data_IF_969874183564
#
_entry.id   IF_969874183564
#
_cell.length_a   1.000
_cell.length_b   1.000
_cell.length_c   1.000
_cell.angle_alpha   90.00
_cell.angle_beta   90.00
_cell.angle_gamma   90.00
#
_symmetry.space_group_name_H-M   'P 1'
#
loop_
_entity.id
_entity.type
_entity.pdbx_description
1 polymer ?
#
# COMPACT_ATOMS: atom_id res chain seq x y z
N UNK A 1 20.90 -3.27 -20.86
CA UNK A 1 20.08 -3.58 -19.00
C UNK A 1 20.00 -5.04 -18.53
N UNK A 2 19.69 -4.70 -17.57
CA UNK A 2 19.86 -6.04 -16.70
C UNK A 2 18.85 -6.44 -15.58
N UNK A 3 18.08 -7.95 -16.13
CA UNK A 3 16.97 -8.29 -15.67
C UNK A 3 17.18 -8.83 -14.77
N UNK A 4 18.44 -9.14 -14.47
CA UNK A 4 18.77 -9.99 -13.24
C UNK A 4 18.75 -8.83 -11.59
N UNK A 5 19.13 -8.00 -12.01
CA UNK A 5 19.36 -6.44 -10.97
C UNK A 5 18.05 -5.66 -10.91
N UNK A 6 17.55 -5.66 -11.77
CA UNK A 6 16.34 -4.59 -12.46
C UNK A 6 15.28 -5.47 -12.40
N UNK A 7 14.29 -5.22 -11.65
CA UNK A 7 12.89 -5.68 -11.18
C UNK A 7 11.78 -4.76 -11.84
N UNK A 8 10.84 -5.12 -11.55
CA UNK A 8 9.49 -4.07 -12.01
C UNK A 8 7.93 -4.31 -11.62
N UNK A 9 7.38 -3.37 -11.05
CA UNK A 9 5.90 -4.08 -10.47
C UNK A 9 4.96 -3.38 -11.88
N UNK A 10 4.18 -4.21 -12.58
CA UNK A 10 3.53 -3.82 -13.16
C UNK A 10 2.35 -2.67 -12.57
N UNK A 11 2.03 -1.88 -13.26
CA UNK A 11 1.04 -1.26 -13.20
C UNK A 11 -0.16 -1.42 -13.98
N UNK A 12 -1.48 -1.99 -13.42
CA UNK A 12 -2.96 -2.33 -13.95
C UNK A 12 -4.00 -1.76 -13.15
N UNK A 13 -4.34 -0.99 -14.31
CA UNK A 13 -6.18 -0.20 -13.84
C UNK A 13 -7.00 -1.23 -14.22
N UNK A 14 -7.76 -0.79 -12.94
CA UNK A 14 -8.71 -1.63 -12.61
C UNK A 14 -10.12 -0.97 -13.08
N UNK A 15 -10.24 -0.34 -13.90
CA UNK A 15 -11.72 -0.07 -14.98
C UNK A 15 -12.10 -1.19 -15.34
N UNK A 16 -11.76 -1.89 -15.77
CA UNK A 16 -11.90 -3.15 -17.05
C UNK A 16 -11.11 -4.27 -16.28
N UNK A 17 -12.04 -5.51 -15.23
CA UNK A 17 -11.24 -6.61 -14.75
C UNK A 17 -11.11 -7.54 -15.22
N UNK A 18 -11.38 -7.59 -16.45
CA UNK A 18 -10.65 -8.84 -17.50
C UNK A 18 -9.71 -8.38 -18.38
N UNK A 19 -9.27 -7.06 -18.64
CA UNK A 19 -8.32 -6.38 -19.18
C UNK A 19 -7.24 -6.39 -17.80
N UNK A 20 -7.13 -6.03 -16.36
CA UNK A 20 -6.47 -5.75 -15.30
C UNK A 20 -5.94 -7.22 -15.25
N UNK A 21 -6.81 -8.38 -15.88
CA UNK A 21 -6.37 -9.68 -15.56
C UNK A 21 -5.31 -10.26 -16.22
N UNK A 22 -5.90 -9.61 -17.98
CA UNK A 22 -5.02 -10.39 -18.92
C UNK A 22 -3.33 -9.56 -18.91
N UNK A 23 -3.28 -8.19 -18.63
CA UNK A 23 -2.55 -7.31 -18.76
C UNK A 23 -1.33 -8.09 -16.99
N UNK A 24 -2.07 -8.08 -15.68
CA UNK A 24 -1.32 -8.83 -14.34
C UNK A 24 -0.33 -10.39 -15.21
N UNK A 25 -1.24 -10.53 -16.10
CA UNK A 25 -0.69 -12.52 -16.69
C UNK A 25 0.50 -12.34 -17.61
N UNK A 26 0.08 -10.79 -18.46
CA UNK A 26 1.03 -10.92 -19.59
C UNK A 26 2.43 -10.20 -19.02
N UNK A 27 1.95 -9.39 -18.04
CA UNK A 27 3.45 -8.50 -17.37
C UNK A 27 4.07 -9.76 -16.77
N UNK A 28 3.61 -10.25 -15.64
CA UNK A 28 4.33 -11.58 -15.07
C UNK A 28 4.85 -12.59 -15.94
N UNK A 29 4.07 -13.65 -16.74
CA UNK A 29 4.41 -14.53 -17.65
C UNK A 29 5.36 -14.38 -18.98
N UNK A 30 5.03 -12.90 -19.34
CA UNK A 30 5.89 -13.19 -20.43
C UNK A 30 7.36 -11.55 -20.29
N UNK A 31 6.77 -10.14 -19.36
CA UNK A 31 8.11 -9.73 -18.78
C UNK A 31 8.57 -9.43 -17.82
N UNK A 32 8.37 -10.49 -17.43
CA UNK A 32 9.06 -10.79 -16.20
C UNK A 32 8.84 -9.51 -14.62
N UNK A 33 7.87 -9.44 -14.56
CA UNK A 33 7.51 -8.42 -13.94
C UNK A 33 7.29 -9.40 -12.43
N UNK A 34 7.38 -8.96 -11.24
CA UNK A 34 7.79 -9.26 -10.34
C UNK A 34 6.50 -9.09 -8.97
N UNK A 35 5.66 -7.77 -9.25
CA UNK A 35 4.68 -7.32 -8.54
C UNK A 35 3.84 -7.21 -9.97
N UNK A 36 2.42 -7.33 -9.28
CA UNK A 36 1.26 -6.36 -10.02
C UNK A 36 1.21 -4.98 -8.74
N UNK A 37 1.25 -3.75 -9.78
CA UNK A 37 0.90 -2.65 -8.96
C UNK A 37 -0.68 -1.95 -9.02
N UNK A 38 -1.51 -1.54 -8.59
CA UNK A 38 -2.61 -0.93 -8.26
C UNK A 38 -2.61 0.61 -7.56
N UNK A 39 -3.61 1.75 -7.81
CA UNK A 39 -3.56 2.50 -7.25
C UNK A 39 -4.68 2.14 -5.95
N UNK A 40 -5.19 3.05 -4.28
CA UNK A 40 -5.42 2.90 -3.76
C UNK A 40 -7.11 3.22 -3.99
N UNK A 41 -7.52 4.23 -4.99
CA UNK A 41 -8.06 5.21 -5.66
C UNK A 41 -9.38 4.37 -6.20
N UNK A 42 -10.60 4.61 -5.85
CA UNK A 42 -11.58 3.92 -6.47
C UNK A 42 -11.53 3.89 -8.47
N UNK A 43 -11.53 2.51 -8.39
CA UNK A 43 -11.89 2.67 -9.74
C UNK A 43 -12.63 2.56 -10.40
N UNK A 44 -13.74 3.43 -11.34
CA UNK A 44 -14.93 3.38 -11.98
C UNK A 44 -16.06 3.79 -11.27
N UNK A 45 -15.59 4.49 -9.79
CA UNK A 45 -16.61 4.92 -8.92
C UNK A 45 -16.39 3.21 -7.84
N UNK A 46 -15.48 2.17 -7.78
CA UNK A 46 -15.77 0.78 -6.81
C UNK A 46 -14.19 1.20 -6.18
N UNK A 47 -14.56 1.04 -4.88
CA UNK A 47 -13.36 0.73 -4.22
C UNK A 47 -12.87 -0.59 -4.50
N UNK A 48 -11.50 -1.04 -3.50
CA UNK A 48 -10.83 -1.97 -3.55
C UNK A 48 -11.50 -3.19 -2.91
N UNK A 49 -12.36 -3.20 -2.18
CA UNK A 49 -13.12 -4.18 -1.62
C UNK A 49 -14.57 -4.42 -2.49
N UNK A 50 -14.95 -3.67 -3.87
CA UNK A 50 -16.04 -4.33 -4.38
C UNK A 50 -16.01 -5.60 -4.88
N UNK A 51 -17.13 -6.31 -5.22
CA UNK A 51 -17.35 -7.53 -4.85
C UNK A 51 -16.71 -7.95 -6.90
N UNK A 52 -16.63 -7.22 -7.58
CA UNK A 52 -16.31 -7.45 -8.76
C UNK A 52 -14.81 -7.31 -9.16
N UNK A 53 -14.02 -6.93 -7.95
CA UNK A 53 -12.65 -7.24 -7.68
C UNK A 53 -11.80 -8.36 -7.49
N UNK A 54 -13.11 -9.67 -6.90
CA UNK A 54 -12.42 -10.81 -6.39
C UNK A 54 -11.60 -11.48 -7.61
N UNK A 55 -12.23 -11.91 -8.73
CA UNK A 55 -11.81 -12.19 -9.72
C UNK A 55 -10.04 -11.88 -10.01
N UNK A 56 -10.00 -10.55 -10.09
CA UNK A 56 -8.62 -9.81 -9.76
C UNK A 56 -7.20 -10.29 -9.00
N UNK A 57 -8.03 -10.36 -7.39
CA UNK A 57 -7.26 -10.91 -6.46
C UNK A 57 -7.06 -12.09 -6.44
N UNK A 58 -7.60 -13.24 -7.15
CA UNK A 58 -7.63 -14.33 -7.28
C UNK A 58 -6.59 -14.71 -8.21
N UNK A 59 -6.34 -13.83 -9.46
CA UNK A 59 -5.55 -14.31 -10.56
C UNK A 59 -4.11 -13.85 -9.87
N UNK A 60 -3.87 -12.41 -9.08
CA UNK A 60 -2.73 -12.46 -8.28
C UNK A 60 -2.20 -12.80 -7.70
N UNK A 61 -3.35 -13.60 -7.12
CA UNK A 61 -2.85 -14.67 -6.01
C UNK A 61 -2.27 -15.99 -6.84
N UNK A 62 -2.84 -16.23 -7.72
CA UNK A 62 -2.38 -17.51 -8.78
C UNK A 62 -1.02 -17.59 -9.47
N UNK A 63 -0.72 -16.02 -9.44
CA UNK A 63 0.64 -15.38 -10.24
C UNK A 63 1.80 -16.10 -9.38
N UNK A 64 1.26 -16.12 -7.79
CA UNK A 64 2.28 -15.79 -6.97
C UNK A 64 3.14 -14.79 -6.50
N UNK A 65 2.76 -13.47 -7.47
CA UNK A 65 3.47 -12.04 -7.17
C UNK A 65 2.63 -11.47 -5.88
N UNK A 66 3.46 -10.43 -5.46
CA UNK A 66 2.58 -9.28 -4.24
C UNK A 66 1.49 -8.65 -5.15
N UNK A 67 0.90 -7.57 -4.56
CA UNK A 67 0.28 -6.74 -5.15
C UNK A 67 0.64 -5.47 -4.26
N UNK A 68 0.69 -4.35 -5.19
CA UNK A 68 1.25 -3.14 -4.70
C UNK A 68 0.30 -2.45 -4.90
N UNK A 69 -0.26 -1.98 -3.73
CA UNK A 69 -0.92 -0.36 -3.21
C UNK A 69 -0.38 0.79 -3.70
N UNK A 70 0.21 1.40 -4.21
CA UNK A 70 1.21 2.73 -4.89
C UNK A 70 0.56 4.01 -5.16
N UNK A 71 0.52 4.81 -4.49
CA UNK A 71 -0.22 6.05 -4.53
C UNK A 71 -0.20 6.43 -5.79
N UNK A 72 -0.94 7.93 -6.11
CA UNK A 72 -1.20 8.62 -7.44
C UNK A 72 -1.69 10.02 -7.18
N UNK A 73 -0.95 11.44 -7.20
CA UNK A 73 -1.73 12.26 -6.92
C UNK A 73 -2.55 12.62 -8.16
N UNK A 74 -2.89 12.02 -9.52
CA UNK A 74 -3.44 11.82 -10.40
C UNK A 74 -4.65 12.17 -10.95
N UNK A 75 -5.36 11.46 -9.61
CA UNK A 75 -6.63 11.05 -9.29
C UNK A 75 -7.77 12.08 -9.00
N UNK A 76 -8.68 13.18 -9.84
CA UNK A 76 -9.42 13.87 -8.95
C UNK A 76 -10.12 13.40 -7.99
N UNK A 77 -10.69 12.05 -8.05
CA UNK A 77 -11.06 11.35 -6.77
C UNK A 77 -10.53 10.80 -5.65
N UNK A 78 -9.44 11.45 -5.16
CA UNK A 78 -8.86 11.45 -4.18
C UNK A 78 -9.42 12.18 -3.10
N UNK A 79 -8.64 11.61 -1.92
CA UNK A 79 -9.31 12.37 -0.50
C UNK A 79 -8.95 13.72 -0.68
N UNK A 80 -7.99 14.34 -1.08
CA UNK A 80 -7.46 15.37 -0.97
C UNK A 80 -8.09 16.66 -1.98
N UNK A 81 -8.24 15.76 -3.33
CA UNK A 81 -8.88 16.42 -4.64
C UNK A 81 -10.37 17.25 -4.81
N UNK A 82 -11.03 16.49 -4.39
CA UNK A 82 -12.59 17.85 -4.15
C UNK A 82 -12.37 18.48 -3.45
N UNK A 83 -12.02 18.69 -2.09
CA UNK A 83 -11.65 19.33 -1.49
C UNK A 83 -11.55 20.38 -1.15
N UNK A 84 -10.04 20.40 -2.32
CA UNK A 84 -9.31 21.82 -1.84
C UNK A 84 -8.52 21.93 -3.31
N UNK A 85 -9.60 22.16 -4.31
CA UNK A 85 -9.72 22.32 -5.67
C UNK A 85 -8.91 21.72 -6.68
N UNK A 86 -8.37 20.72 -6.42
CA UNK A 86 -7.79 19.48 -7.53
C UNK A 86 -6.35 19.61 -7.71
N UNK A 87 -5.63 18.73 -8.47
CA UNK A 87 -3.94 18.94 -8.90
C UNK A 87 -4.09 20.51 -9.75
N UNK A 88 -4.84 20.48 -10.10
CA UNK A 88 -5.00 22.03 -11.42
C UNK A 88 -4.54 23.61 -10.65
N UNK A 89 -4.40 23.22 -9.57
CA UNK A 89 -3.99 24.54 -8.80
C UNK A 89 -3.17 24.72 -8.16
N UNK A 90 -1.95 25.31 -8.54
CA UNK A 90 -0.98 25.06 -7.60
C UNK A 90 -0.99 25.15 -6.13
N UNK A 91 -1.70 26.44 -5.92
CA UNK A 91 -1.69 26.41 -3.97
C UNK A 91 -2.60 25.26 -3.31
N UNK A 92 -3.07 24.37 -4.08
CA UNK A 92 -3.65 22.97 -3.46
C UNK A 92 -2.69 21.70 -3.67
N UNK A 93 -1.70 21.90 -4.52
CA UNK A 93 -0.60 20.53 -4.69
C UNK A 93 -0.11 20.18 -3.21
N UNK A 94 0.42 21.16 -2.50
CA UNK A 94 0.59 20.96 -1.43
C UNK A 94 -0.53 19.98 -0.06
N UNK A 95 -1.70 20.54 -0.08
CA UNK A 95 -2.58 19.44 0.37
C UNK A 95 -3.26 18.61 0.01
N UNK A 96 -2.94 18.01 -1.47
CA UNK A 96 -2.86 17.24 -2.69
C UNK A 96 -2.38 15.90 -2.24
N UNK A 97 -0.86 16.20 -1.96
CA UNK A 97 0.21 15.59 -1.81
C UNK A 97 0.41 14.91 -0.44
N UNK A 98 0.16 15.90 0.65
CA UNK A 98 0.32 15.39 2.19
C UNK A 98 -0.98 14.77 2.43
N UNK A 99 -2.44 15.03 2.26
CA UNK A 99 -3.28 14.27 2.49
C UNK A 99 -3.33 12.94 1.62
N UNK A 100 -3.09 13.03 0.35
CA UNK A 100 -3.32 11.78 -0.34
C UNK A 100 -2.87 10.61 -0.14
N UNK A 101 -1.47 11.14 -0.16
CA UNK A 101 -0.69 9.50 -0.12
C UNK A 101 -0.68 8.80 1.38
N UNK A 102 -1.37 9.23 2.50
CA UNK A 102 -1.72 8.63 4.22
C UNK A 102 -2.93 7.96 3.37
N UNK A 103 -4.12 9.12 3.38
CA UNK A 103 -5.30 8.76 3.75
C UNK A 103 -5.60 7.61 2.45
N UNK A 104 -5.27 7.91 1.28
CA UNK A 104 -5.45 6.57 0.33
C UNK A 104 -5.30 5.83 0.66
N UNK A 105 -3.94 5.31 1.30
CA UNK A 105 -3.32 4.25 2.10
C UNK A 105 -4.12 3.62 3.14
N UNK A 106 -4.72 4.69 3.87
CA UNK A 106 -5.64 3.92 5.18
C UNK A 106 -6.57 3.38 4.47
N UNK A 107 -7.33 4.22 3.82
CA UNK A 107 -8.74 3.45 3.06
C UNK A 107 -7.94 2.14 1.86
N UNK A 108 -7.62 2.03 1.34
CA UNK A 108 -7.36 0.78 0.74
C UNK A 108 -7.06 -0.52 1.85
N UNK A 109 -6.05 0.04 3.01
CA UNK A 109 -5.62 -1.22 3.63
C UNK A 109 -7.09 -1.39 4.89
N UNK A 110 -7.81 -0.80 4.71
CA UNK A 110 -9.04 -0.90 5.47
C UNK A 110 -10.53 -1.63 4.63
N UNK A 111 -10.58 -1.47 3.30
CA UNK A 111 -10.70 -2.02 2.08
C UNK A 111 -10.34 -3.14 1.89
N UNK A 112 -9.39 -3.37 1.84
CA UNK A 112 -8.80 -5.14 1.24
C UNK A 112 -8.70 -5.90 2.56
N UNK A 113 -8.23 -5.29 4.10
CA UNK A 113 -8.36 -6.43 5.07
C UNK A 113 -10.15 -6.01 5.54
N UNK A 114 -10.75 -5.00 6.00
CA UNK A 114 -11.78 -4.90 6.52
C UNK A 114 -12.88 -5.58 5.74
N UNK A 115 -12.52 -5.17 4.35
CA UNK A 115 -13.67 -6.11 3.17
C UNK A 115 -13.60 -7.37 2.87
N UNK A 116 -12.65 -8.02 3.89
CA UNK A 116 -11.99 -9.82 3.63
C UNK A 116 -11.79 -9.79 2.19
N UNK A 117 -11.04 -8.85 1.60
CA UNK A 117 -9.94 -9.58 0.61
C UNK A 117 -9.03 -10.04 0.54
N UNK A 118 -8.24 -9.96 2.23
CA UNK A 118 -7.10 -10.90 2.30
C UNK A 118 -7.48 -11.95 3.16
N UNK A 119 -8.91 -12.12 4.06
CA UNK A 119 -9.62 -13.13 4.14
C UNK A 119 -9.58 -14.71 3.19
N UNK A 120 -10.29 -14.12 2.11
CA UNK A 120 -10.63 -14.78 1.03
C UNK A 120 -9.46 -15.24 -0.04
N UNK A 121 -8.42 -14.44 -0.25
CA UNK A 121 -6.82 -14.52 -0.53
C UNK A 121 -6.11 -14.54 0.20
N UNK A 122 -5.62 -15.88 1.06
CA UNK A 122 -4.84 -15.94 2.72
C UNK A 122 -3.40 -15.79 2.06
N UNK A 123 -3.19 -16.54 0.60
CA UNK A 123 -1.76 -16.21 0.07
C UNK A 123 -1.41 -14.98 -0.80
N UNK A 124 -2.48 -14.55 -0.94
CA UNK A 124 -2.25 -12.93 -1.54
C UNK A 124 -1.29 -12.07 -0.65
N UNK A 125 -0.35 -11.28 -0.97
CA UNK A 125 0.78 -10.38 -0.33
C UNK A 125 0.64 -8.99 -0.95
N UNK A 126 0.51 -8.41 0.03
CA UNK A 126 -0.21 -6.86 -0.36
C UNK A 126 1.11 -5.91 0.16
N UNK A 127 1.49 -4.80 -0.36
CA UNK A 127 2.72 -3.82 -0.17
C UNK A 127 1.76 -2.67 -0.23
N UNK A 128 1.64 -1.84 0.98
CA UNK A 128 1.25 -0.13 0.51
C UNK A 128 2.70 0.79 0.52
N UNK A 129 2.69 1.54 -0.55
CA UNK A 129 3.80 1.87 -0.78
C UNK A 129 3.30 3.78 -1.25
N UNK A 130 4.63 4.08 -0.88
CA UNK A 130 4.54 5.75 -1.48
C UNK A 130 3.82 6.24 -0.03
N UNK A 131 3.58 6.29 1.08
CA UNK A 131 2.89 7.31 1.83
C UNK A 131 3.57 6.93 3.88
N UNK A 132 4.83 7.30 3.47
CA UNK A 132 5.30 6.52 4.84
C UNK A 132 5.17 5.20 5.25
N UNK A 133 5.42 4.67 6.61
CA UNK A 133 5.31 3.52 7.34
C UNK A 133 4.65 3.82 8.84
N UNK A 134 4.56 5.26 9.26
CA UNK A 134 4.15 5.40 10.81
C UNK A 134 2.81 5.65 10.52
N UNK A 135 1.69 5.97 9.74
CA UNK A 135 0.67 6.11 10.07
C UNK A 135 -0.12 4.63 10.28
N UNK A 136 0.82 3.50 9.71
CA UNK A 136 -0.04 1.68 9.92
C UNK A 136 0.08 1.53 11.34
N UNK A 137 0.71 1.65 12.54
CA UNK A 137 0.42 1.20 13.85
C UNK A 137 -0.79 1.69 14.37
N UNK A 138 -0.97 3.27 14.23
CA UNK A 138 -2.30 4.11 14.62
C UNK A 138 -3.31 2.99 13.74
N UNK A 139 -3.37 3.22 12.25
CA UNK A 139 -4.79 2.26 11.93
C UNK A 139 -5.27 1.01 12.27
N UNK A 140 -4.09 0.57 12.11
CA UNK A 140 -4.12 -0.88 12.73
C UNK A 140 -4.83 -1.27 14.04
N UNK A 141 -4.08 -0.50 14.83
CA UNK A 141 -4.79 -0.07 16.51
C UNK A 141 -6.66 0.38 16.30
N UNK A 142 -6.33 1.54 15.60
CA UNK A 142 -7.97 1.82 15.52
C UNK A 142 -8.93 0.87 14.86
N UNK A 143 -8.65 -0.21 13.53
CA UNK A 143 -9.38 -0.82 13.16
C UNK A 143 -9.32 -2.11 14.24
N UNK A 144 -8.36 -2.58 14.75
CA UNK A 144 -8.69 -3.74 15.89
C UNK A 144 -9.98 -3.17 17.10
N UNK A 145 -9.60 -1.73 17.18
CA UNK A 145 -10.40 -1.53 18.17
C UNK A 145 -12.31 -1.05 18.00
N UNK A 146 -12.11 -1.29 16.64
CA UNK A 146 -13.65 -1.03 15.78
C UNK A 146 -14.18 -2.48 15.67
N UNK A 147 -12.97 -3.47 15.16
CA UNK A 147 -13.81 -5.34 15.29
C UNK A 147 -13.84 -5.78 16.35
N UNK A 148 -13.42 -5.13 17.37
CA UNK A 148 -14.00 -5.72 19.06
C UNK A 148 -15.13 -5.02 19.16
N UNK A 149 -15.58 -3.64 18.94
CA UNK A 149 -16.59 -3.20 19.20
C UNK A 149 -18.11 -3.80 19.27
N UNK A 150 -19.05 -3.97 20.01
CA UNK A 150 -20.01 -4.96 20.01
C UNK A 150 -20.91 -3.87 18.69
N UNK A 151 -21.13 -2.92 18.34
CA UNK A 151 -21.79 -2.37 17.65
C UNK A 151 -21.23 -2.49 16.06
N UNK A 152 -19.96 -2.25 16.22
CA UNK A 152 -19.35 -1.94 14.71
C UNK A 152 -18.64 -3.01 13.92
N UNK A 153 -18.53 -3.99 15.25
CA UNK A 153 -17.19 -4.77 14.40
C UNK A 153 -18.06 -5.79 13.64
N UNK A 154 -19.44 -6.06 13.85
CA UNK A 154 -20.62 -7.04 12.52
C UNK A 154 -20.48 -6.31 11.23
N UNK A 155 -19.98 -4.76 10.95
CA UNK A 155 -19.66 -4.23 9.84
C UNK A 155 -18.70 -4.65 9.28
N UNK A 156 -17.31 -5.51 10.01
CA UNK A 156 -16.28 -6.46 9.02
C UNK A 156 -16.89 -7.99 9.29
N UNK A 157 -17.59 -8.10 8.26
CA UNK A 157 -18.48 -9.69 8.22
C UNK A 157 -17.24 -10.30 7.50
N UNK A 158 -17.27 -11.45 7.67
CA UNK A 158 -16.29 -12.55 7.38
C UNK A 158 -15.19 -12.79 7.94
N UNK A 159 -14.61 -11.71 8.57
CA UNK A 159 -13.28 -11.64 9.38
C UNK A 159 -13.36 -12.62 10.08
N UNK A 160 -12.08 -13.52 10.27
CA UNK A 160 -11.81 -15.00 11.43
C UNK A 160 -11.03 -14.42 12.54
N UNK A 161 -9.74 -13.18 12.20
CA UNK A 161 -9.06 -12.99 13.08
C UNK A 161 -9.42 -11.00 13.00
N UNK A 162 -8.40 -10.04 14.03
CA UNK A 162 -8.07 -8.69 14.15
C UNK A 162 -7.86 -8.26 12.89
N UNK A 163 -8.12 -7.18 12.26
CA UNK A 163 -7.23 -6.16 11.06
C UNK A 163 -5.74 -6.48 11.51
N UNK A 164 -5.07 -6.41 12.11
CA UNK A 164 -3.68 -6.98 12.39
C UNK A 164 -3.07 -8.13 12.33
N UNK A 165 -3.59 -9.32 12.45
CA UNK A 165 -3.06 -10.39 12.26
C UNK A 165 -3.29 -10.63 10.65
N UNK A 166 -4.09 -10.45 9.98
CA UNK A 166 -4.32 -9.81 8.21
C UNK A 166 -2.87 -9.32 7.96
N UNK A 167 -2.56 -8.26 8.22
CA UNK A 167 -1.77 -7.16 7.93
C UNK A 167 -0.21 -8.11 8.62
N UNK A 168 -0.08 -8.34 9.65
CA UNK A 168 1.25 -9.61 10.09
C UNK A 168 1.63 -10.74 9.03
N UNK A 169 0.47 -11.43 8.65
CA UNK A 169 0.31 -12.35 7.60
C UNK A 169 0.93 -11.98 6.43
N UNK A 170 0.13 -10.84 5.60
CA UNK A 170 0.23 -10.77 4.15
C UNK A 170 0.85 -9.30 4.01
N UNK A 171 0.88 -8.22 4.83
CA UNK A 171 1.29 -6.82 4.28
C UNK A 171 2.79 -6.35 5.14
N UNK A 172 2.83 -5.65 4.36
CA UNK A 172 4.05 -4.26 4.41
C UNK A 172 3.43 -2.97 4.14
N UNK A 173 4.89 -2.47 4.18
CA UNK A 173 4.56 -0.95 4.14
C UNK A 173 6.18 -0.29 3.76
N UNK A 174 5.83 0.30 3.07
CA UNK A 174 7.12 1.31 2.49
C UNK A 174 7.99 2.42 3.63
N UNK A 175 9.16 2.76 3.88
CA UNK A 175 9.57 3.55 4.49
C UNK A 175 10.19 4.78 3.82
N UNK A 176 10.06 6.87 4.07
CA UNK A 176 10.76 7.25 2.88
C UNK A 176 11.97 7.63 3.98
N UNK A 177 12.72 7.41 3.31
CA UNK A 177 14.17 7.36 3.71
C UNK A 177 14.78 8.95 5.00
N UNK A 178 14.90 8.44 5.67
CA UNK A 178 14.99 9.82 6.82
C UNK A 178 13.86 10.06 7.71
N UNK A 179 12.97 9.18 7.33
CA UNK A 179 11.64 10.23 8.19
C UNK A 179 12.17 9.70 9.73
N UNK A 180 11.82 10.81 10.21
CA UNK A 180 12.04 10.22 12.12
C UNK A 180 10.91 9.71 12.61
N UNK A 181 10.00 9.43 11.85
CA UNK A 181 9.40 8.47 12.73
C UNK A 181 9.44 6.87 12.40
N UNK A 182 10.23 7.15 11.51
CA UNK A 182 10.46 4.84 11.33
C UNK A 182 10.45 4.24 13.00
N UNK A 183 11.39 4.22 13.99
CA UNK A 183 11.32 4.08 15.08
C UNK A 183 9.91 3.93 15.47
N UNK A 184 9.17 4.49 15.36
CA UNK A 184 7.59 4.31 15.68
C UNK A 184 7.20 3.52 15.22
N UNK A 185 7.52 2.86 13.53
CA UNK A 185 6.50 2.31 12.43
C UNK A 185 7.30 0.60 13.40
N UNK A 186 8.63 0.89 13.97
CA UNK A 186 9.32 -0.79 13.95
C UNK A 186 8.71 -1.22 15.21
N UNK A 187 8.90 -0.12 16.28
CA UNK A 187 7.92 -0.91 17.62
C UNK A 187 6.51 -1.28 17.56
N UNK A 188 5.74 -0.58 16.14
CA UNK A 188 4.54 -0.84 16.19
C UNK A 188 4.23 -2.43 15.50
N UNK A 189 5.31 -2.35 14.31
CA UNK A 189 4.86 -3.23 13.44
C UNK A 189 6.07 -4.62 13.75
N UNK A 190 7.24 -3.97 13.93
CA UNK A 190 8.71 -4.84 13.90
C UNK A 190 9.32 -4.42 12.51
N UNK A 191 10.33 -4.89 12.26
CA UNK A 191 11.28 -4.47 11.19
C UNK A 191 10.92 -5.13 9.95
N UNK A 192 10.71 -6.06 10.14
CA UNK A 192 10.21 -7.52 8.88
C UNK A 192 8.68 -6.72 8.24
N UNK A 193 8.14 -5.69 8.39
CA UNK A 193 6.95 -5.19 8.10
C UNK A 193 7.07 -3.97 7.40
N UNK A 194 8.35 -3.52 7.30
CA UNK A 194 8.64 -2.11 6.60
C UNK A 194 9.66 -2.56 5.22
N UNK A 195 9.91 -2.13 4.46
CA UNK A 195 10.68 -2.03 3.04
C UNK A 195 11.18 -0.24 3.16
N UNK A 196 12.47 -0.48 2.46
CA UNK A 196 13.43 0.81 2.29
C UNK A 196 13.10 1.03 0.85
N UNK A 197 12.64 2.22 0.64
CA UNK A 197 12.45 2.72 -0.78
C UNK A 197 12.90 3.74 -0.22
N UNK A 198 13.74 4.68 -2.25
CA UNK A 198 14.11 5.43 -1.99
C UNK A 198 13.35 6.33 -3.00
N UNK A 199 12.33 6.34 -3.72
CA UNK A 199 11.16 7.24 -4.19
C UNK A 199 12.33 7.92 -5.23
N UNK A 200 13.26 7.62 -5.69
CA UNK A 200 14.42 7.65 -7.09
C UNK A 200 13.32 7.63 -8.29
N UNK A 201 13.35 8.69 -9.37
CA UNK A 201 13.81 9.73 -8.89
C UNK A 201 13.21 11.21 -8.76
N UNK A 202 12.25 10.68 -7.83
CA UNK A 202 11.29 11.83 -7.01
C UNK A 202 11.97 13.21 -6.90
N UNK A 203 11.55 14.00 -7.22
CA UNK A 203 12.19 15.56 -6.76
C UNK A 203 12.30 15.55 -5.14
N UNK A 204 11.63 14.93 -4.44
CA UNK A 204 11.47 14.94 -2.69
C UNK A 204 12.59 13.93 -2.32
N UNK A 205 13.10 12.63 -3.49
CA UNK A 205 13.63 11.43 -2.76
C UNK A 205 14.76 11.84 -2.23
N UNK A 206 15.46 13.01 -2.54
CA UNK A 206 16.87 13.82 -2.16
C UNK A 206 18.01 12.58 -2.43
N UNK A 207 19.32 12.97 -2.43
CA UNK A 207 20.49 12.84 -3.41
C UNK A 207 21.18 11.84 -2.35
N UNK A 208 20.83 11.21 -1.18
CA UNK A 208 21.23 10.42 0.41
C UNK A 208 20.36 9.48 0.53
N UNK A 209 19.11 9.02 0.06
CA UNK A 209 18.38 8.31 0.38
C UNK A 209 18.67 7.14 1.23
N UNK A 210 19.85 6.34 1.29
CA UNK A 210 20.66 5.76 1.68
C UNK A 210 21.18 5.75 2.78
N UNK A 211 21.67 6.92 3.04
CA UNK A 211 22.76 7.72 4.26
C UNK A 211 21.16 8.01 4.97
N UNK A 212 20.46 8.72 4.55
CA UNK A 212 19.54 9.58 5.34
C UNK A 212 18.63 7.99 6.42
N UNK A 213 18.92 6.90 5.72
CA UNK A 213 17.84 5.88 6.37
C UNK A 213 19.05 5.15 7.36
N UNK A 214 20.39 5.51 7.35
CA UNK A 214 21.22 4.60 7.83
C UNK A 214 21.89 5.79 9.06
N UNK A 215 21.02 7.43 9.20
CA UNK A 215 21.28 8.01 9.76
C UNK A 215 20.04 8.47 10.75
N UNK A 216 18.76 7.50 10.22
CA UNK A 216 17.95 7.17 11.75
C UNK A 216 18.14 7.13 12.60
N UNK A 217 18.04 8.00 13.70
CA UNK A 217 18.44 7.95 15.19
C UNK A 217 17.15 6.31 15.54
N UNK A 218 17.73 5.72 16.82
CA UNK A 218 16.66 4.62 17.69
C UNK A 218 15.90 3.37 16.88
N UNK A 219 16.76 3.18 15.68
CA UNK A 219 16.86 1.69 15.48
C UNK A 219 18.22 1.47 15.25
N UNK A 220 17.72 0.22 15.98
CA UNK A 220 19.57 -1.24 15.82
C UNK A 220 19.97 -0.99 14.47
N UNK A 221 21.05 -1.47 14.54
CA UNK A 221 21.80 -1.91 12.79
C UNK A 221 20.86 -3.14 12.68
N UNK A 222 20.58 -4.08 13.43
CA UNK A 222 20.31 -5.26 13.44
C UNK A 222 18.59 -5.70 12.55
N UNK A 223 17.95 -4.29 13.20
CA UNK A 223 16.65 -3.95 12.32
C UNK A 223 16.81 -2.59 10.73
N UNK A 224 17.77 -2.30 11.06
CA UNK A 224 17.93 -1.52 9.91
C UNK A 224 18.60 -2.89 8.45
N UNK A 225 18.74 -3.39 8.92
CA UNK A 225 19.72 -4.75 8.03
C UNK A 225 18.12 -5.15 7.86
N UNK A 226 17.33 -5.08 8.40
CA UNK A 226 15.77 -6.45 8.21
C UNK A 226 14.71 -5.50 7.20
N UNK A 227 14.97 -4.35 7.39
CA UNK A 227 14.13 -2.98 6.41
C UNK A 227 14.96 -3.24 5.24
#
# INVERSE_FOLDING_TARGET
ENPDRLKFAAPVVLYDIDEAIREAQRAVSELGAVAVSVRPNPAAGKRLDAPDREPFYAAVEELGVPLIVHESTGDPATAGGDRYGGMMVPESYLFHHVISHPFEQMMAMMALICGGGLERHPRLKVGFFEAGCSWAPYWLARLDDHFEHPKLGHYMTGLTMKPRAYFNRQCVVSCDPGDPTIPLAVQGLGPDKILFATDYPHFDSGGRSVQSFLDVTNIGPADQRRI
#
